data_IF_556572995754
#
_entry.id   IF_556572995754
#
_cell.length_a   1.000
_cell.length_b   1.000
_cell.length_c   1.000
_cell.angle_alpha   90.00
_cell.angle_beta   90.00
_cell.angle_gamma   90.00
#
_symmetry.space_group_name_H-M   'P 1'
#
loop_
_entity.id
_entity.type
_entity.pdbx_description
1 polymer ?
#
# COMPACT_ATOMS: atom_id res chain seq x y z
N UNK A 1 18.36 -14.61 39.84
CA UNK A 1 19.51 -14.99 40.57
C UNK A 1 19.82 -16.77 40.65
N UNK A 2 20.29 -17.31 39.40
CA UNK A 2 20.79 -18.45 39.59
C UNK A 2 22.51 -18.29 38.74
N UNK A 3 23.19 -18.21 39.87
CA UNK A 3 24.96 -17.94 38.88
C UNK A 3 25.22 -19.28 38.01
N UNK A 4 26.49 -19.13 37.08
CA UNK A 4 27.57 -19.90 36.75
C UNK A 4 28.20 -20.97 36.91
N UNK A 5 28.65 -21.99 36.44
CA UNK A 5 29.86 -22.46 36.88
C UNK A 5 30.27 -23.47 34.96
N UNK A 6 31.21 -23.26 34.64
CA UNK A 6 32.04 -23.92 33.26
C UNK A 6 32.70 -24.65 34.17
N UNK A 7 33.49 -25.79 33.39
CA UNK A 7 34.93 -25.49 32.99
C UNK A 7 35.17 -27.45 32.33
N UNK A 8 35.89 -27.18 30.88
CA UNK A 8 36.76 -28.27 30.46
C UNK A 8 36.44 -29.54 30.40
N UNK A 9 36.80 -30.08 29.19
CA UNK A 9 37.52 -31.46 28.84
C UNK A 9 38.68 -31.87 29.43
N UNK A 10 39.27 -33.30 29.29
CA UNK A 10 39.82 -33.67 28.37
C UNK A 10 40.19 -35.13 28.08
N UNK A 11 40.72 -35.46 26.49
CA UNK A 11 40.08 -36.46 25.71
C UNK A 11 40.67 -37.70 26.58
N UNK A 12 40.34 -38.76 25.18
CA UNK A 12 41.41 -40.09 25.28
C UNK A 12 41.05 -41.21 24.35
N UNK A 13 41.73 -41.73 23.15
CA UNK A 13 41.00 -42.47 22.41
C UNK A 13 41.13 -43.39 22.86
N UNK A 14 40.50 -44.08 21.79
CA UNK A 14 40.06 -46.00 21.37
C UNK A 14 39.79 -46.38 19.71
N UNK A 15 40.66 -46.88 19.30
CA UNK A 15 39.94 -47.62 18.44
C UNK A 15 39.42 -48.60 18.04
N UNK A 16 38.73 -49.28 17.25
CA UNK A 16 37.69 -50.22 16.72
C UNK A 16 36.37 -50.41 17.09
N UNK A 17 35.69 -51.38 16.23
CA UNK A 17 36.16 -51.66 14.64
C UNK A 17 34.68 -51.15 13.33
N UNK A 18 35.54 -51.65 12.41
CA UNK A 18 35.00 -51.12 10.52
C UNK A 18 33.69 -51.70 10.40
N UNK A 19 32.79 -51.30 10.65
CA UNK A 19 31.30 -51.67 9.78
C UNK A 19 31.30 -51.25 8.37
N UNK A 20 30.72 -52.07 7.51
CA UNK A 20 30.59 -52.30 5.80
C UNK A 20 29.61 -51.06 5.59
N UNK A 21 30.50 -50.24 4.41
CA UNK A 21 29.57 -49.14 3.31
C UNK A 21 28.34 -49.54 2.81
N UNK A 22 27.11 -49.18 3.29
CA UNK A 22 26.53 -49.35 2.28
C UNK A 22 25.91 -48.30 1.17
N UNK A 23 26.03 -48.93 0.20
CA UNK A 23 25.81 -48.27 -1.08
C UNK A 23 25.88 -46.81 -1.57
N UNK A 24 26.11 -46.39 -2.40
CA UNK A 24 25.89 -44.57 -3.26
C UNK A 24 24.15 -45.05 -3.57
N UNK A 25 23.17 -43.98 -2.29
CA UNK A 25 21.96 -43.20 -2.81
C UNK A 25 22.29 -41.70 -2.12
N UNK A 26 22.94 -40.54 -3.14
CA UNK A 26 23.52 -39.16 -3.58
C UNK A 26 21.87 -38.56 -2.49
N UNK A 27 23.19 -38.60 -0.82
CA UNK A 27 22.09 -37.45 -0.36
C UNK A 27 22.11 -35.89 -1.53
N UNK A 28 21.01 -34.95 -1.67
CA UNK A 28 21.09 -34.09 -2.26
C UNK A 28 21.86 -33.07 -1.07
N UNK A 29 22.85 -32.06 -1.88
CA UNK A 29 23.32 -30.86 -1.37
C UNK A 29 22.49 -30.06 -0.60
N UNK A 30 22.75 -29.38 0.38
CA UNK A 30 22.18 -28.50 1.20
C UNK A 30 22.45 -27.44 -0.08
N UNK A 31 22.10 -26.25 -0.94
CA UNK A 31 22.77 -25.32 -1.79
C UNK A 31 21.54 -25.29 -3.09
N UNK A 32 20.16 -24.99 -2.77
CA UNK A 32 19.17 -24.45 -3.47
C UNK A 32 18.43 -23.31 -2.29
N UNK A 33 19.29 -21.93 -1.99
CA UNK A 33 18.99 -21.40 -1.59
C UNK A 33 18.17 -20.73 -3.26
N UNK A 34 16.95 -20.47 -3.65
CA UNK A 34 16.47 -19.82 -4.63
C UNK A 34 16.66 -18.49 -4.54
N UNK A 35 17.90 -18.20 -5.62
CA UNK A 35 18.31 -16.95 -5.84
C UNK A 35 17.48 -16.07 -6.31
N UNK A 36 17.11 -15.62 -5.94
CA UNK A 36 16.23 -13.89 -6.49
C UNK A 36 17.57 -13.21 -6.89
N UNK A 37 17.89 -13.39 -8.47
CA UNK A 37 18.58 -12.77 -9.63
C UNK A 37 18.27 -11.35 -8.61
N UNK A 38 19.23 -10.60 -9.53
CA UNK A 38 18.92 -8.93 -8.95
C UNK A 38 17.45 -8.60 -9.88
N UNK A 39 16.18 -7.83 -9.16
CA UNK A 39 15.38 -7.85 -10.45
C UNK A 39 15.73 -7.40 -11.52
N UNK A 40 15.29 -8.14 -12.94
CA UNK A 40 15.57 -7.60 -13.84
C UNK A 40 14.56 -6.02 -13.72
N UNK A 41 15.67 -5.04 -14.29
CA UNK A 41 14.72 -3.60 -14.37
C UNK A 41 13.45 -3.71 -15.40
N UNK A 42 12.63 -3.40 -14.69
CA UNK A 42 10.93 -3.24 -15.76
C UNK A 42 11.25 -2.53 -16.67
N UNK A 43 11.52 -3.04 -18.17
CA UNK A 43 11.77 -2.42 -19.33
C UNK A 43 10.22 -1.68 -18.93
N UNK A 44 9.79 -0.23 -19.00
CA UNK A 44 8.40 0.10 -18.71
C UNK A 44 8.49 0.19 -20.09
N UNK A 45 7.83 -0.29 -20.50
CA UNK A 45 7.45 -0.02 -22.05
C UNK A 45 6.58 0.96 -22.12
N UNK A 46 7.37 2.15 -22.88
CA UNK A 46 6.40 3.12 -22.74
C UNK A 46 5.01 3.49 -23.07
N UNK A 47 3.91 3.32 -22.92
CA UNK A 47 2.77 3.09 -23.43
C UNK A 47 3.20 4.39 -25.04
N UNK A 48 2.54 3.61 -26.33
CA UNK A 48 2.60 4.28 -27.48
C UNK A 48 1.52 5.94 -27.24
N UNK A 49 1.86 6.77 -27.56
CA UNK A 49 1.06 7.70 -27.69
C UNK A 49 -0.41 7.80 -27.59
N UNK A 50 -1.14 7.76 -26.95
CA UNK A 50 -2.87 7.89 -26.64
C UNK A 50 -3.25 8.69 -27.36
N UNK A 51 -3.31 8.82 -28.85
CA UNK A 51 -3.82 9.76 -29.34
C UNK A 51 -5.83 9.53 -28.89
N UNK A 52 -6.17 10.02 -27.89
CA UNK A 52 -7.72 9.95 -27.55
C UNK A 52 -8.75 11.01 -28.63
N UNK A 53 -9.59 11.02 -27.47
CA UNK A 53 -10.86 11.38 -28.14
C UNK A 53 -10.52 13.26 -26.84
N UNK A 54 -10.13 14.36 -27.15
CA UNK A 54 -9.75 15.13 -26.06
C UNK A 54 -10.91 15.91 -26.06
N UNK A 55 -11.37 16.80 -24.85
CA UNK A 55 -12.96 17.74 -24.40
C UNK A 55 -11.96 18.82 -25.85
N UNK A 56 -12.77 18.69 -26.59
CA UNK A 56 -13.01 20.28 -27.64
C UNK A 56 -12.82 21.64 -26.54
N UNK A 57 -11.85 22.51 -26.96
CA UNK A 57 -12.28 23.79 -26.06
C UNK A 57 -13.08 24.69 -26.66
N UNK A 58 -13.71 25.23 -25.81
CA UNK A 58 -14.66 25.82 -25.68
C UNK A 58 -14.88 27.22 -26.81
N UNK A 59 -15.41 28.04 -27.15
CA UNK A 59 -15.19 28.60 -28.42
C UNK A 59 -14.69 29.93 -27.94
N UNK A 60 -14.67 30.38 -26.56
CA UNK A 60 -14.35 31.59 -26.07
C UNK A 60 -13.74 30.92 -24.46
N UNK A 61 -11.88 30.32 -24.59
CA UNK A 61 -11.87 29.87 -23.30
C UNK A 61 -10.87 30.98 -22.61
N UNK A 62 -11.07 31.35 -22.01
CA UNK A 62 -9.97 32.57 -20.97
C UNK A 62 -9.08 31.34 -20.15
N UNK A 63 -8.13 32.06 -19.27
CA UNK A 63 -7.37 31.62 -18.62
C UNK A 63 -7.83 31.35 -17.19
N UNK A 64 -8.86 31.72 -16.38
CA UNK A 64 -9.05 31.59 -15.38
C UNK A 64 -10.20 30.08 -15.54
N UNK A 65 -11.24 30.09 -16.92
CA UNK A 65 -12.25 29.14 -16.70
C UNK A 65 -10.94 28.12 -17.34
N UNK A 66 -9.92 28.37 -18.22
CA UNK A 66 -8.95 26.62 -18.12
C UNK A 66 -8.29 26.35 -16.99
N UNK A 67 -7.59 26.98 -16.23
CA UNK A 67 -7.26 26.80 -14.96
C UNK A 67 -8.43 26.19 -14.07
N UNK A 68 -9.58 26.64 -13.53
CA UNK A 68 -10.53 26.03 -12.83
C UNK A 68 -10.78 24.77 -13.57
N UNK A 69 -10.86 24.52 -14.99
CA UNK A 69 -10.98 23.14 -15.33
C UNK A 69 -10.26 22.26 -15.38
N UNK A 70 -8.39 22.80 -15.40
CA UNK A 70 -7.39 21.78 -14.55
C UNK A 70 -7.49 21.27 -13.56
N UNK A 71 -7.35 22.11 -12.47
CA UNK A 71 -7.86 21.84 -11.08
C UNK A 71 -8.79 20.97 -10.21
N UNK A 72 -9.63 20.88 -11.09
CA UNK A 72 -10.97 20.45 -11.03
C UNK A 72 -10.34 18.20 -10.99
N UNK A 73 -9.72 18.33 -12.20
CA UNK A 73 -9.26 17.02 -12.38
C UNK A 73 -8.10 16.36 -11.41
N UNK A 74 -8.11 15.69 -10.44
CA UNK A 74 -7.49 14.64 -9.00
C UNK A 74 -7.47 13.56 -9.81
N UNK A 75 -7.29 13.00 -11.07
CA UNK A 75 -6.80 11.76 -11.97
C UNK A 75 -5.48 12.31 -12.81
N UNK A 76 -4.59 11.57 -12.65
CA UNK A 76 -3.56 11.71 -13.83
C UNK A 76 -4.12 12.00 -14.95
N UNK A 77 -4.55 10.84 -15.23
CA UNK A 77 -4.91 10.83 -16.84
C UNK A 77 -6.09 11.92 -16.85
N UNK A 78 -6.59 11.87 -16.69
CA UNK A 78 -7.78 12.70 -16.80
C UNK A 78 -7.14 14.19 -16.70
N UNK A 79 -6.44 14.67 -15.84
CA UNK A 79 -5.76 15.95 -15.86
C UNK A 79 -5.02 16.34 -17.56
N UNK A 80 -4.04 15.29 -17.95
CA UNK A 80 -3.28 15.49 -18.54
C UNK A 80 -4.19 15.66 -19.58
N UNK A 81 -4.94 14.87 -20.32
CA UNK A 81 -6.20 14.71 -21.68
C UNK A 81 -6.41 16.46 -21.11
N UNK A 82 -7.02 16.71 -20.20
CA UNK A 82 -7.68 17.90 -20.02
C UNK A 82 -6.74 18.73 -20.47
N UNK A 83 -5.73 18.76 -20.19
CA UNK A 83 -4.78 20.30 -20.31
C UNK A 83 -4.15 19.99 -21.94
N UNK A 84 -3.94 19.07 -22.01
CA UNK A 84 -3.80 19.18 -23.99
C UNK A 84 -4.67 19.50 -24.80
N UNK A 85 -6.15 19.23 -24.39
CA UNK A 85 -7.19 19.67 -24.85
C UNK A 85 -7.77 21.05 -25.14
N UNK A 86 -7.37 21.57 -23.69
CA UNK A 86 -7.55 23.19 -23.77
C UNK A 86 -6.98 23.91 -23.96
N UNK A 87 -5.81 23.84 -23.43
CA UNK A 87 -4.46 24.66 -23.63
C UNK A 87 -4.34 25.45 -24.99
N UNK A 88 -4.84 24.70 -26.13
CA UNK A 88 -4.49 25.26 -27.70
C UNK A 88 -5.82 26.26 -28.04
N UNK A 89 -6.79 26.30 -26.86
CA UNK A 89 -7.54 27.55 -27.09
C UNK A 89 -6.84 28.59 -26.41
N UNK A 90 -5.75 28.54 -25.55
CA UNK A 90 -5.11 29.72 -25.18
C UNK A 90 -3.73 30.00 -26.36
N UNK A 91 -2.64 29.42 -26.19
CA UNK A 91 -1.88 29.18 -27.47
C UNK A 91 -1.50 28.42 -28.32
N UNK A 92 -2.68 28.80 -29.36
CA UNK A 92 -3.25 28.00 -30.53
C UNK A 92 -1.67 27.71 -31.55
N UNK A 93 -1.48 26.32 -31.10
CA UNK A 93 -0.45 25.37 -31.63
C UNK A 93 -0.72 24.22 -32.90
N UNK A 94 -0.13 23.78 -34.03
CA UNK A 94 -0.87 22.56 -34.75
C UNK A 94 -0.02 21.57 -34.28
N UNK A 95 0.91 21.36 -32.70
CA UNK A 95 0.99 20.09 -32.59
C UNK A 95 1.44 20.73 -30.83
N UNK A 96 0.46 19.82 -29.77
CA UNK A 96 0.70 20.19 -28.32
C UNK A 96 0.97 19.05 -27.68
N UNK A 97 1.87 18.80 -26.65
CA UNK A 97 2.19 17.82 -25.74
C UNK A 97 2.90 18.02 -24.73
N UNK A 98 2.35 16.63 -23.19
CA UNK A 98 2.80 16.84 -22.27
C UNK A 98 3.67 15.87 -21.46
N UNK A 99 4.46 15.89 -21.39
CA UNK A 99 5.97 14.69 -20.66
C UNK A 99 5.51 14.81 -19.76
N UNK A 100 5.71 13.51 -18.68
CA UNK A 100 6.30 13.84 -17.26
C UNK A 100 7.19 12.75 -17.08
N UNK A 101 8.17 12.82 -16.86
CA UNK A 101 9.50 12.53 -16.54
C UNK A 101 9.70 11.71 -15.12
N UNK A 102 10.63 11.07 -15.39
CA UNK A 102 11.42 10.31 -14.01
C UNK A 102 12.66 11.77 -13.87
N UNK A 103 12.47 11.64 -12.30
CA UNK A 103 13.40 13.24 -11.95
C UNK A 103 14.42 12.38 -12.02
N UNK A 104 15.05 11.16 -11.79
CA UNK A 104 16.15 10.68 -12.02
C UNK A 104 17.07 10.47 -12.98
N UNK A 105 16.01 10.10 -14.09
CA UNK A 105 16.92 9.46 -15.18
C UNK A 105 16.55 10.80 -16.55
N UNK A 106 15.32 11.46 -16.21
CA UNK A 106 14.88 12.92 -17.42
C UNK A 106 14.12 11.78 -18.51
N UNK A 107 13.81 10.70 -18.69
CA UNK A 107 13.25 9.84 -19.25
C UNK A 107 11.85 9.62 -19.01
N UNK A 108 10.55 9.79 -20.34
CA UNK A 108 9.69 9.96 -20.06
C UNK A 108 8.79 8.67 -19.20
N UNK A 109 8.28 8.87 -18.23
CA UNK A 109 7.05 7.90 -17.74
C UNK A 109 5.90 7.99 -18.29
N UNK A 110 5.21 8.85 -18.98
CA UNK A 110 3.95 9.40 -19.22
C UNK A 110 4.34 10.34 -20.52
N UNK A 111 3.10 10.47 -21.44
CA UNK A 111 3.02 11.40 -22.88
C UNK A 111 1.63 11.89 -23.30
N UNK A 112 1.09 12.75 -23.12
CA UNK A 112 -0.28 12.83 -23.68
C UNK A 112 0.05 14.06 -25.03
N UNK A 113 0.14 13.84 -26.48
CA UNK A 113 0.18 14.69 -27.28
C UNK A 113 -1.58 14.74 -28.49
N UNK A 114 -0.92 16.11 -28.91
CA UNK A 114 -2.53 16.69 -29.65
C UNK A 114 -1.95 17.01 -31.23
N UNK A 115 -2.26 16.54 -32.22
CA UNK A 115 -2.26 17.33 -33.21
C UNK A 115 -0.49 17.02 -33.91
N UNK A 116 0.33 16.15 -33.39
CA UNK A 116 1.71 16.00 -33.40
C UNK A 116 1.57 14.89 -34.45
N UNK A 117 2.64 14.71 -35.72
CA UNK A 117 2.49 13.82 -36.69
C UNK A 117 3.35 12.24 -35.58
N UNK A 118 2.70 11.15 -35.79
CA UNK A 118 2.97 10.05 -34.89
C UNK A 118 4.69 9.98 -35.92
N UNK A 119 4.64 9.98 -36.88
CA UNK A 119 6.05 9.80 -37.36
C UNK A 119 7.36 11.05 -36.96
N UNK A 120 7.06 12.02 -36.46
CA UNK A 120 7.52 13.13 -36.03
C UNK A 120 8.22 12.46 -34.58
N UNK A 121 6.85 12.47 -33.68
CA UNK A 121 7.48 11.76 -32.35
C UNK A 121 7.62 10.62 -32.08
N UNK A 122 8.08 9.66 -33.12
CA UNK A 122 8.99 8.27 -33.17
C UNK A 122 10.30 8.77 -33.26
N UNK A 123 10.71 9.99 -34.16
CA UNK A 123 12.13 10.13 -34.04
C UNK A 123 12.58 10.95 -33.45
N UNK A 124 11.67 11.94 -32.42
CA UNK A 124 11.72 12.53 -31.64
C UNK A 124 12.28 11.71 -30.70
N UNK A 125 11.45 10.66 -30.21
CA UNK A 125 12.17 9.65 -28.98
C UNK A 125 12.94 8.51 -29.57
N UNK A 126 13.38 8.74 -30.40
CA UNK A 126 14.95 7.75 -31.17
C UNK A 126 16.33 8.42 -31.25
N UNK A 127 15.73 9.82 -31.76
CA UNK A 127 17.21 11.09 -31.79
C UNK A 127 16.88 12.22 -31.63
N UNK A 128 15.88 12.86 -31.50
CA UNK A 128 15.31 14.51 -31.52
C UNK A 128 16.09 14.18 -30.10
N UNK A 129 14.88 14.14 -28.84
CA UNK A 129 15.43 14.22 -27.50
C UNK A 129 16.92 14.61 -26.73
N UNK A 130 17.73 13.31 -27.27
CA UNK A 130 19.08 13.34 -26.77
C UNK A 130 19.76 14.88 -27.36
N UNK A 131 19.23 15.50 -28.81
CA UNK A 131 20.10 16.29 -29.26
C UNK A 131 18.98 18.02 -28.93
N UNK A 132 17.94 17.71 -28.16
CA UNK A 132 16.73 18.98 -28.11
C UNK A 132 17.75 20.02 -27.22
N UNK A 133 17.90 21.19 -28.21
CA UNK A 133 18.41 22.37 -27.67
C UNK A 133 17.81 23.02 -26.38
N UNK A 134 16.06 23.09 -26.57
CA UNK A 134 15.12 24.03 -25.94
C UNK A 134 15.02 23.07 -24.58
N UNK A 135 14.64 21.49 -24.48
CA UNK A 135 14.86 20.79 -23.58
C UNK A 135 16.04 20.83 -22.61
N UNK A 136 17.38 20.95 -23.26
CA UNK A 136 18.17 21.26 -22.57
C UNK A 136 18.47 22.42 -21.93
N UNK A 137 17.73 23.69 -22.53
CA UNK A 137 17.98 24.58 -21.26
C UNK A 137 16.68 24.79 -20.68
N UNK A 138 15.58 24.29 -20.71
CA UNK A 138 14.63 24.24 -19.80
C UNK A 138 15.07 23.16 -18.65
N UNK A 139 15.70 22.14 -19.17
CA UNK A 139 16.22 21.05 -17.39
C UNK A 139 17.12 21.82 -17.01
N UNK A 140 17.83 22.50 -17.63
CA UNK A 140 18.80 22.95 -16.46
C UNK A 140 18.69 24.96 -16.02
N UNK A 141 17.59 25.04 -16.57
CA UNK A 141 17.10 26.50 -16.26
C UNK A 141 15.93 26.46 -15.25
N UNK A 142 15.15 25.63 -15.49
CA UNK A 142 13.87 25.74 -15.37
C UNK A 142 12.73 26.98 -15.66
N UNK A 143 13.10 26.92 -16.94
CA UNK A 143 12.34 28.19 -17.38
C UNK A 143 11.73 28.21 -18.38
N UNK A 144 10.59 28.37 -19.08
CA UNK A 144 10.17 28.51 -20.53
C UNK A 144 10.91 29.25 -21.42
N UNK A 145 11.45 27.97 -22.45
CA UNK A 145 12.40 28.45 -23.87
C UNK A 145 11.68 28.22 -24.94
N UNK A 146 11.94 28.83 -26.02
CA UNK A 146 11.52 28.76 -27.35
C UNK A 146 13.26 28.51 -27.93
N UNK A 147 12.44 27.47 -29.56
CA UNK A 147 14.05 27.75 -29.93
C UNK A 147 14.81 28.65 -30.87
N UNK A 148 13.96 29.97 -30.35
CA UNK A 148 14.66 31.18 -31.13
C UNK A 148 15.41 31.95 -29.87
N UNK A 149 15.23 31.94 -28.75
CA UNK A 149 15.69 31.61 -27.26
C UNK A 149 17.10 30.92 -27.35
N UNK A 150 17.31 29.97 -28.25
CA UNK A 150 18.04 29.17 -27.60
C UNK A 150 19.28 29.47 -28.97
N UNK A 151 19.29 29.59 -29.71
CA UNK A 151 19.57 29.80 -30.74
C UNK A 151 19.80 30.86 -31.67
N UNK A 152 20.45 31.13 -32.22
CA UNK A 152 20.40 32.30 -33.78
C UNK A 152 19.93 31.74 -34.92
N UNK A 153 18.92 31.87 -35.29
CA UNK A 153 17.80 31.44 -36.78
C UNK A 153 19.07 31.07 -37.38
N UNK A 154 20.08 31.62 -38.09
CA UNK A 154 21.39 30.83 -39.12
C UNK A 154 22.03 29.63 -38.60
N UNK A 155 21.97 29.61 -36.98
CA UNK A 155 22.14 28.35 -36.23
C UNK A 155 21.35 27.29 -36.24
N UNK A 156 19.75 27.76 -36.06
CA UNK A 156 19.41 27.03 -35.84
C UNK A 156 19.03 25.95 -37.19
N UNK A 157 18.65 26.18 -38.18
CA UNK A 157 18.65 25.78 -39.34
C UNK A 157 19.31 24.43 -39.70
N UNK A 158 20.49 25.06 -39.17
CA UNK A 158 21.70 24.00 -39.22
C UNK A 158 21.76 22.61 -38.43
N UNK A 159 21.16 23.01 -37.48
CA UNK A 159 20.89 21.95 -36.11
C UNK A 159 20.67 20.79 -36.72
N UNK A 160 20.80 19.60 -35.45
CA UNK A 160 20.49 18.68 -35.87
C UNK A 160 19.29 18.07 -35.63
N UNK A 161 18.75 18.70 -34.46
CA UNK A 161 17.36 18.44 -33.72
C UNK A 161 16.06 19.51 -35.20
N UNK A 162 16.89 20.35 -35.75
CA UNK A 162 15.85 21.05 -36.64
C UNK A 162 15.66 19.80 -37.87
N UNK A 163 16.26 19.19 -38.42
CA UNK A 163 15.93 18.23 -39.30
C UNK A 163 14.89 16.97 -38.46
N UNK A 164 14.80 16.91 -37.11
CA UNK A 164 13.77 16.23 -36.71
C UNK A 164 12.59 16.38 -36.39
N UNK A 165 12.82 18.24 -36.56
CA UNK A 165 11.00 19.03 -36.42
C UNK A 165 10.61 18.79 -37.75
N UNK A 166 11.49 18.95 -39.04
CA UNK A 166 11.02 18.63 -40.30
C UNK A 166 9.96 17.72 -40.50
N UNK A 167 10.44 16.85 -39.79
CA UNK A 167 9.51 15.16 -39.82
C UNK A 167 7.86 15.16 -39.79
N UNK A 168 8.17 16.18 -38.96
CA UNK A 168 6.42 16.44 -38.02
C UNK A 168 6.02 18.08 -38.91
N UNK A 169 6.60 18.58 -40.14
CA UNK A 169 6.09 19.65 -40.60
C UNK A 169 6.64 20.73 -39.89
N UNK A 170 7.24 20.47 -38.72
CA UNK A 170 7.54 22.00 -37.69
C UNK A 170 8.22 22.63 -37.54
N UNK A 171 8.62 23.91 -37.24
CA UNK A 171 9.95 25.03 -37.60
C UNK A 171 10.44 25.40 -36.01
N UNK A 172 9.29 25.70 -35.31
CA UNK A 172 9.79 26.06 -34.07
C UNK A 172 8.76 25.16 -32.65
N UNK A 173 9.74 25.47 -31.64
CA UNK A 173 9.22 24.44 -30.61
C UNK A 173 9.57 25.69 -29.38
N UNK A 174 8.17 25.65 -28.11
CA UNK A 174 8.74 25.84 -27.49
C UNK A 174 7.98 25.13 -26.36
N UNK A 175 8.88 25.22 -25.11
CA UNK A 175 9.09 24.08 -23.61
C UNK A 175 8.91 24.75 -22.45
N UNK A 176 8.05 24.63 -21.60
CA UNK A 176 7.87 24.95 -20.27
C UNK A 176 7.85 24.05 -19.37
N UNK A 177 8.29 24.13 -18.20
CA UNK A 177 9.05 22.87 -16.75
C UNK A 177 7.85 22.59 -16.14
N UNK A 178 7.15 21.40 -16.07
CA UNK A 178 6.52 21.19 -14.83
C UNK A 178 7.88 20.90 -13.61
N UNK A 179 7.68 21.50 -12.73
CA UNK A 179 8.48 21.21 -11.99
C UNK A 179 7.41 20.80 -10.56
N UNK A 180 8.71 19.71 -9.74
CA UNK A 180 7.97 19.70 -8.33
C UNK A 180 9.30 20.34 -7.29
N UNK A 181 8.56 20.79 -6.51
CA UNK A 181 10.00 21.14 -4.96
C UNK A 181 10.16 20.52 -4.49
N UNK A 182 10.50 18.97 -4.34
CA UNK A 182 11.31 18.48 -3.67
C UNK A 182 12.27 17.51 -4.91
N UNK A 183 11.51 16.98 -6.04
CA UNK A 183 12.04 16.15 -7.00
C UNK A 183 12.69 17.11 -8.27
N UNK A 184 12.34 18.38 -8.44
CA UNK A 184 12.97 18.86 -9.54
C UNK A 184 12.17 19.10 -10.64
N UNK A 185 12.95 19.09 -11.86
CA UNK A 185 12.24 18.37 -13.27
C UNK A 185 11.26 17.24 -13.52
N UNK A 186 10.43 17.71 -13.28
CA UNK A 186 8.84 16.47 -13.13
C UNK A 186 8.39 16.36 -14.94
N UNK A 187 8.75 16.59 -15.61
CA UNK A 187 7.72 16.97 -16.74
C UNK A 187 8.34 18.35 -17.88
N UNK A 188 7.31 18.08 -18.29
CA UNK A 188 7.49 19.31 -19.79
C UNK A 188 6.45 19.58 -20.46
N UNK A 189 6.00 21.07 -20.40
CA UNK A 189 4.75 20.98 -21.28
C UNK A 189 5.33 21.35 -23.10
N UNK A 190 4.83 21.15 -24.04
CA UNK A 190 5.50 21.50 -25.20
C UNK A 190 4.72 21.82 -26.10
N UNK A 191 4.71 22.45 -27.29
CA UNK A 191 3.84 22.94 -28.42
C UNK A 191 5.21 23.52 -29.27
N UNK A 192 4.78 22.87 -30.44
CA UNK A 192 5.31 22.97 -31.85
C UNK A 192 4.36 24.17 -32.94
N UNK A 193 5.44 24.88 -33.76
CA UNK A 193 4.23 25.82 -34.41
C UNK A 193 5.28 25.03 -35.91
N UNK A 194 3.96 25.14 -37.36
CA UNK A 194 4.49 25.00 -38.44
C UNK A 194 5.54 26.10 -38.75
N UNK A 195 5.85 26.14 -40.30
CA UNK A 195 6.67 27.04 -40.97
C UNK A 195 5.61 28.36 -41.20
N UNK A 196 4.48 28.33 -41.67
CA UNK A 196 3.92 29.07 -41.64
C UNK A 196 3.25 30.25 -40.40
N UNK A 197 3.36 29.27 -39.65
CA UNK A 197 2.89 30.12 -37.95
C UNK A 197 3.56 30.78 -37.60
N UNK A 198 3.24 32.45 -36.99
CA UNK A 198 4.26 32.77 -35.97
C UNK A 198 5.48 32.67 -34.73
N UNK A 199 6.07 33.44 -35.16
CA UNK A 199 6.86 33.03 -34.03
C UNK A 199 6.70 32.95 -32.63
N UNK A 200 6.64 32.00 -31.69
CA UNK A 200 6.23 32.37 -30.74
C UNK A 200 6.33 33.58 -29.40
N UNK A 201 5.63 34.44 -29.30
CA UNK A 201 5.67 35.83 -28.82
C UNK A 201 6.02 35.94 -27.71
N UNK A 202 6.36 36.69 -26.98
CA UNK A 202 6.82 37.10 -25.23
C UNK A 202 5.32 37.47 -24.36
N UNK A 203 4.40 37.39 -25.10
CA UNK A 203 2.92 37.18 -24.18
C UNK A 203 2.86 36.11 -24.31
N UNK A 204 2.70 34.96 -25.30
CA UNK A 204 2.72 33.46 -25.66
C UNK A 204 3.57 32.60 -24.22
N UNK A 205 5.08 32.87 -24.79
CA UNK A 205 5.61 32.40 -23.40
C UNK A 205 5.29 33.42 -22.15
N UNK A 206 4.82 34.34 -21.88
CA UNK A 206 4.49 35.04 -20.54
C UNK A 206 3.45 34.20 -19.99
N UNK A 207 2.27 33.64 -20.73
CA UNK A 207 1.07 33.13 -20.48
C UNK A 207 1.41 31.60 -20.15
N UNK A 208 2.04 30.67 -21.28
CA UNK A 208 2.98 29.33 -20.70
C UNK A 208 3.49 29.33 -19.36
N UNK A 209 4.20 30.14 -19.15
CA UNK A 209 4.71 30.44 -17.65
C UNK A 209 3.92 30.07 -16.75
N UNK A 210 2.47 30.82 -16.74
CA UNK A 210 1.82 30.82 -15.59
C UNK A 210 0.79 29.63 -15.69
N UNK A 211 0.77 29.24 -16.46
CA UNK A 211 0.05 27.88 -16.81
C UNK A 211 0.98 27.20 -16.16
N UNK A 212 2.15 27.02 -16.48
CA UNK A 212 3.48 25.29 -16.42
C UNK A 212 3.25 25.53 -14.69
N UNK A 213 3.59 26.90 -14.05
CA UNK A 213 3.08 26.89 -12.79
C UNK A 213 1.76 26.52 -11.67
N UNK A 214 0.80 26.34 -12.78
CA UNK A 214 -0.27 25.65 -12.18
C UNK A 214 -0.60 24.12 -12.38
N UNK A 215 0.00 24.16 -14.02
CA UNK A 215 0.12 22.43 -14.49
C UNK A 215 0.89 21.67 -13.21
N UNK A 216 2.62 22.42 -12.38
CA UNK A 216 2.88 21.53 -11.88
C UNK A 216 2.57 21.29 -10.62
N UNK A 217 1.68 22.40 -10.05
CA UNK A 217 1.06 22.03 -8.70
C UNK A 217 -0.39 21.19 -9.24
N UNK A 218 -0.67 21.41 -9.66
CA UNK A 218 -1.90 20.37 -10.46
C UNK A 218 -1.53 18.95 -10.65
N UNK A 219 -0.09 18.72 -11.51
CA UNK A 219 0.28 17.40 -11.64
C UNK A 219 1.01 16.77 -10.20
N UNK A 220 1.50 17.72 -9.40
CA UNK A 220 2.49 17.00 -8.19
C UNK A 220 1.27 16.49 -7.25
N UNK A 221 -0.06 17.40 -7.00
CA UNK A 221 -1.08 16.84 -6.82
C UNK A 221 -1.87 15.70 -6.51
N UNK A 222 -2.08 15.29 -7.67
CA UNK A 222 -2.34 14.26 -8.81
C UNK A 222 -2.10 13.17 -8.42
N UNK A 223 -0.54 13.24 -8.91
CA UNK A 223 0.53 12.28 -8.57
C UNK A 223 0.60 11.84 -6.96
N UNK A 224 0.78 12.64 -5.80
CA UNK A 224 0.51 12.73 -4.14
C UNK A 224 -0.72 11.97 -3.82
N UNK A 225 -1.79 12.17 -4.48
CA UNK A 225 -3.34 11.62 -4.31
C UNK A 225 -3.08 9.91 -4.88
N UNK A 226 -2.41 9.73 -6.07
CA UNK A 226 -2.45 8.26 -6.71
C UNK A 226 -1.31 7.89 -5.93
N UNK A 227 -0.14 7.81 -4.98
CA UNK A 227 0.44 7.35 -4.27
C UNK A 227 -0.05 6.65 -3.31
N UNK A 228 -0.79 8.14 -2.34
CA UNK A 228 -1.47 7.45 -1.15
C UNK A 228 -2.76 6.68 -1.95
N UNK A 229 -3.37 6.42 -3.09
CA UNK A 229 -4.43 5.47 -3.38
C UNK A 229 -3.69 4.19 -3.45
N UNK A 230 -2.89 4.06 -4.20
CA UNK A 230 -1.79 3.09 -4.40
C UNK A 230 -1.40 2.28 -2.87
N UNK A 231 -0.91 3.36 -2.28
CA UNK A 231 -0.56 2.88 -0.45
C UNK A 231 -1.89 2.15 0.48
N UNK A 232 -3.08 3.01 0.36
CA UNK A 232 -3.92 2.59 0.42
C UNK A 232 -4.85 1.04 0.44
N UNK A 233 -4.89 1.37 -1.09
CA UNK A 233 -5.67 0.02 -2.17
C UNK A 233 -4.79 -1.30 -1.46
N UNK A 234 -3.17 -1.44 -1.68
CA UNK A 234 -2.11 -2.20 -1.37
C UNK A 234 -2.52 -2.86 0.43
N UNK A 235 -2.32 -1.52 1.61
CA UNK A 235 -3.00 -2.03 2.82
C UNK A 235 -4.35 -2.50 3.03
N UNK A 236 -5.35 -2.16 2.10
CA UNK A 236 -6.69 -2.71 2.07
C UNK A 236 -6.38 -4.15 1.81
N UNK A 237 -5.69 -4.58 0.64
CA UNK A 237 -5.55 -5.52 -0.39
C UNK A 237 -5.12 -7.03 1.36
N UNK A 238 -4.02 -6.05 1.68
CA UNK A 238 -3.42 -7.52 2.74
C UNK A 238 -3.94 -7.48 3.36
N UNK A 239 -4.91 -6.59 4.20
CA UNK A 239 -5.74 -6.78 5.44
C UNK A 239 -7.31 -7.30 4.84
N UNK A 240 -7.41 -7.44 3.78
CA UNK A 240 -8.24 -8.52 3.09
C UNK A 240 -7.95 -9.75 2.74
N UNK A 241 -6.60 -10.24 2.60
CA UNK A 241 -6.53 -11.22 2.34
C UNK A 241 -6.52 -11.80 3.56
N UNK A 242 -6.17 -11.70 4.60
CA UNK A 242 -6.21 -12.45 5.80
C UNK A 242 -7.30 -12.50 6.41
N UNK A 243 -7.77 -14.37 6.85
CA UNK A 243 -8.31 -15.00 7.54
C UNK A 243 -9.18 -14.52 8.68
N UNK A 244 -8.26 -13.72 9.38
CA UNK A 244 -8.50 -13.04 10.82
C UNK A 244 -9.65 -11.74 10.67
N UNK A 245 -10.90 -11.94 10.95
CA UNK A 245 -11.30 -10.39 10.90
C UNK A 245 -10.13 -9.59 11.74
N UNK A 246 -10.47 -8.02 11.16
CA UNK A 246 -9.75 -7.10 11.57
C UNK A 246 -10.97 -5.66 11.19
N UNK A 247 -11.03 -5.03 12.76
CA UNK A 247 -12.03 -4.25 13.03
C UNK A 247 -11.02 -2.97 13.50
N UNK A 248 -11.24 -1.87 12.80
CA UNK A 248 -10.64 -0.45 13.32
C UNK A 248 -11.99 0.34 14.16
N UNK A 249 -12.10 0.68 15.35
CA UNK A 249 -13.00 1.64 15.81
C UNK A 249 -12.91 2.52 16.37
N UNK A 250 -13.30 3.64 16.28
CA UNK A 250 -13.11 5.00 17.44
C UNK A 250 -13.19 4.56 19.12
N UNK A 251 -13.18 5.58 19.83
CA UNK A 251 -13.61 5.38 20.87
C UNK A 251 -14.89 5.62 21.43
N UNK A 252 -15.50 6.21 20.57
CA UNK A 252 -17.05 6.33 20.26
C UNK A 252 -18.15 4.37 19.82
N UNK A 253 -16.99 3.85 19.23
CA UNK A 253 -17.32 2.85 18.83
C UNK A 253 -18.27 2.82 17.04
N UNK A 254 -17.60 3.92 16.65
CA UNK A 254 -17.53 4.05 15.17
C UNK A 254 -16.79 3.66 14.16
N UNK A 255 -16.87 2.71 13.27
CA UNK A 255 -16.29 1.67 12.75
C UNK A 255 -15.27 2.94 11.58
N UNK A 256 -14.20 2.68 11.88
CA UNK A 256 -13.36 3.30 10.87
C UNK A 256 -12.76 2.68 9.43
N UNK A 257 -12.61 1.14 9.82
CA UNK A 257 -12.28 0.08 8.81
C UNK A 257 -12.21 -1.35 9.80
N UNK A 258 -12.99 -2.12 8.08
CA UNK A 258 -13.50 -3.66 8.21
C UNK A 258 -13.11 -4.35 7.11
N UNK A 259 -12.55 -5.75 7.65
CA UNK A 259 -11.19 -6.23 6.35
C UNK A 259 -12.92 -7.24 5.97
N UNK A 260 -12.67 -8.30 4.95
CA UNK A 260 -13.88 -8.99 4.81
C UNK A 260 -14.04 -10.13 5.52
N UNK A 261 -13.30 -10.76 6.40
CA UNK A 261 -13.22 -11.55 7.40
C UNK A 261 -14.41 -11.13 8.76
N UNK A 262 -14.03 -9.75 8.79
CA UNK A 262 -14.72 -9.52 9.86
C UNK A 262 -16.17 -8.52 9.40
N UNK A 263 -16.26 -8.06 8.28
CA UNK A 263 -17.58 -8.31 7.20
C UNK A 263 -18.73 -9.58 7.84
N UNK A 264 -18.16 -11.17 7.48
CA UNK A 264 -18.43 -11.94 7.63
C UNK A 264 -19.59 -12.05 9.01
N UNK A 265 -18.37 -11.71 10.11
CA UNK A 265 -18.99 -12.17 11.35
C UNK A 265 -20.06 -11.26 11.84
N UNK A 266 -19.85 -10.01 10.99
CA UNK A 266 -21.13 -9.18 11.66
C UNK A 266 -22.06 -9.19 10.73
N UNK A 267 -21.96 -9.82 9.55
CA UNK A 267 -23.32 -10.42 9.11
C UNK A 267 -24.04 -11.12 9.59
N UNK A 268 -23.18 -12.34 9.92
CA UNK A 268 -23.68 -13.54 10.81
C UNK A 268 -24.62 -12.90 12.26
N UNK A 269 -23.92 -12.00 12.76
CA UNK A 269 -24.57 -10.94 13.84
C UNK A 269 -26.06 -10.43 13.59
N UNK A 270 -26.06 -9.78 12.28
CA UNK A 270 -27.48 -9.75 11.70
C UNK A 270 -28.25 -11.10 11.82
N UNK A 271 -27.71 -12.08 11.44
CA UNK A 271 -28.68 -13.02 10.97
C UNK A 271 -28.80 -13.63 12.71
N UNK A 272 -28.63 -13.40 13.82
CA UNK A 272 -28.14 -14.20 14.73
C UNK A 272 -28.03 -13.15 16.10
N UNK A 273 -29.34 -12.94 16.86
CA UNK A 273 -29.40 -11.95 18.00
C UNK A 273 -28.37 -12.73 18.72
N UNK A 274 -28.42 -13.82 19.34
CA UNK A 274 -27.59 -14.08 20.85
C UNK A 274 -26.22 -14.06 20.07
N UNK A 275 -25.51 -14.33 19.07
CA UNK A 275 -24.44 -13.93 18.89
C UNK A 275 -23.63 -12.32 18.77
N UNK A 276 -24.67 -11.58 18.17
CA UNK A 276 -24.55 -9.92 18.24
C UNK A 276 -24.33 -9.64 19.83
N UNK A 277 -25.88 -10.58 20.84
CA UNK A 277 -25.02 -9.84 21.88
C UNK A 277 -23.83 -10.61 22.42
N UNK A 278 -23.44 -11.54 22.51
CA UNK A 278 -22.18 -12.29 22.78
C UNK A 278 -20.86 -11.61 22.42
N UNK A 279 -20.57 -11.20 21.01
CA UNK A 279 -19.58 -10.59 20.18
C UNK A 279 -20.20 -8.84 21.12
N UNK A 280 -21.56 -7.99 21.36
CA UNK A 280 -21.08 -6.96 22.00
C UNK A 280 -20.67 -6.98 23.71
N UNK A 281 -21.22 -8.08 24.23
CA UNK A 281 -20.73 -8.21 25.23
C UNK A 281 -19.14 -8.52 25.73
N UNK A 282 -18.42 -8.94 24.86
CA UNK A 282 -17.28 -9.58 24.59
C UNK A 282 -16.73 -7.93 24.34
N UNK A 283 -16.80 -7.30 23.16
CA UNK A 283 -16.25 -5.84 22.71
C UNK A 283 -16.57 -4.70 23.88
N UNK A 284 -17.74 -4.62 24.31
CA UNK A 284 -17.41 -3.70 25.91
C UNK A 284 -17.11 -4.33 26.91
N UNK A 285 -16.73 -5.71 27.22
CA UNK A 285 -15.91 -5.94 28.29
C UNK A 285 -14.07 -6.02 27.58
N UNK A 286 -13.88 -5.83 26.93
CA UNK A 286 -12.44 -5.95 25.86
C UNK A 286 -12.02 -4.22 26.19
N UNK A 287 -13.40 -3.43 25.61
CA UNK A 287 -13.17 -1.92 25.79
C UNK A 287 -12.80 -0.97 27.14
N UNK A 288 -13.91 -1.47 28.57
CA UNK A 288 -13.47 -1.46 29.86
C UNK A 288 -12.07 -1.70 30.17
N UNK A 289 -11.55 -2.55 29.68
CA UNK A 289 -10.28 -2.99 30.01
C UNK A 289 -9.10 -2.88 29.48
N UNK A 290 -9.28 -2.29 28.74
CA UNK A 290 -7.71 -1.55 27.42
C UNK A 290 -7.30 -0.58 28.09
N UNK A 291 -6.40 -0.69 28.03
CA UNK A 291 -5.28 0.63 28.75
C UNK A 291 -4.46 0.46 27.60
N UNK A 292 -3.68 1.94 27.62
CA UNK A 292 -2.67 2.30 26.41
C UNK A 292 -1.02 1.17 26.13
N UNK A 293 -1.32 0.40 27.23
CA UNK A 293 -0.33 -0.55 27.16
C UNK A 293 -0.43 -2.23 27.63
N UNK A 294 -1.68 -2.53 27.22
CA UNK A 294 -2.33 -3.76 27.72
C UNK A 294 -3.49 -4.27 27.18
N UNK A 295 -3.79 -5.35 26.09
CA UNK A 295 -4.42 -5.69 24.88
C UNK A 295 -5.64 -6.38 26.00
N UNK A 296 -6.58 -6.30 25.67
CA UNK A 296 -7.87 -7.16 26.00
C UNK A 296 -8.08 -8.62 25.60
N UNK A 297 -8.53 -9.30 25.77
CA UNK A 297 -8.56 -10.38 25.17
C UNK A 297 -9.92 -11.35 25.62
N UNK A 298 -11.07 -11.55 24.65
CA UNK A 298 -12.25 -12.43 25.01
C UNK A 298 -12.56 -13.72 24.09
N UNK A 299 -12.48 -14.50 24.72
CA UNK A 299 -12.94 -15.85 24.34
C UNK A 299 -14.64 -15.94 24.07
N UNK A 300 -15.55 -16.29 23.18
CA UNK A 300 -16.66 -16.43 23.23
C UNK A 300 -17.18 -17.97 22.43
N UNK A 301 -18.03 -18.69 22.87
CA UNK A 301 -18.60 -20.11 22.28
C UNK A 301 -19.72 -19.57 21.83
N UNK A 302 -20.18 -19.83 20.34
CA UNK A 302 -20.80 -19.84 19.27
C UNK A 302 -21.63 -20.57 19.54
N UNK A 303 -23.27 -20.15 19.62
CA UNK A 303 -24.60 -20.90 19.86
C UNK A 303 -24.39 -22.31 18.61
N UNK A 304 -24.48 -21.90 17.91
CA UNK A 304 -24.55 -22.73 16.48
C UNK A 304 -23.38 -22.94 15.77
N UNK A 305 -22.77 -23.79 14.84
CA UNK A 305 -21.71 -23.46 13.82
C UNK A 305 -21.72 -22.93 13.07
N UNK A 306 -22.22 -21.39 13.62
CA UNK A 306 -21.96 -20.07 12.72
C UNK A 306 -20.49 -19.68 12.40
N UNK A 307 -19.98 -19.43 11.18
CA UNK A 307 -18.86 -19.22 10.61
C UNK A 307 -18.27 -20.71 10.47
N UNK A 308 -17.12 -21.05 9.34
CA UNK A 308 -17.15 -22.39 9.06
C UNK A 308 -16.25 -23.38 9.82
N UNK A 309 -15.39 -22.84 10.83
CA UNK A 309 -14.26 -23.35 11.25
C UNK A 309 -14.44 -23.67 12.76
N UNK A 310 -14.70 -23.12 13.94
CA UNK A 310 -14.94 -23.52 15.03
C UNK A 310 -15.85 -23.25 16.12
N UNK A 311 -16.04 -23.62 16.89
CA UNK A 311 -17.62 -23.56 17.95
C UNK A 311 -16.59 -22.30 18.84
N UNK A 312 -15.88 -21.44 18.45
CA UNK A 312 -15.13 -20.54 19.33
C UNK A 312 -14.66 -18.81 18.17
N UNK A 313 -14.76 -18.04 18.88
CA UNK A 313 -14.80 -16.75 18.40
C UNK A 313 -13.27 -16.07 19.51
N UNK A 314 -12.64 -15.79 19.54
CA UNK A 314 -11.54 -14.96 19.92
C UNK A 314 -11.38 -13.67 19.48
N UNK A 315 -11.84 -12.39 20.05
CA UNK A 315 -12.19 -10.74 20.09
C UNK A 315 -10.91 -10.89 21.23
N UNK A 316 -9.59 -9.75 20.10
CA UNK A 316 -8.31 -9.23 21.00
C UNK A 316 -8.82 -7.93 20.41
N UNK A 317 -8.80 -6.88 21.55
CA UNK A 317 -8.79 -5.62 20.92
C UNK A 317 -7.51 -4.95 21.76
N UNK A 318 -6.82 -4.40 21.13
CA UNK A 318 -5.37 -3.10 21.18
C UNK A 318 -5.92 -1.80 20.88
N UNK A 319 -5.39 -0.95 21.66
CA UNK A 319 -5.51 0.85 21.49
C UNK A 319 -3.80 1.31 20.57
N UNK A 320 -4.13 2.01 19.73
CA UNK A 320 -3.16 2.13 18.86
C UNK A 320 -2.18 2.87 19.27
N UNK A 321 -2.44 3.97 20.14
CA UNK A 321 -1.80 4.69 20.94
C UNK A 321 -1.77 5.48 21.64
N UNK A 322 -1.37 6.03 22.75
CA UNK A 322 -1.55 6.20 24.01
C UNK A 322 -2.73 7.85 23.60
N UNK A 323 -2.34 8.51 23.21
CA UNK A 323 -3.05 9.54 22.50
C UNK A 323 -4.06 9.38 21.56
N UNK A 324 -4.15 7.67 20.94
CA UNK A 324 -5.45 7.48 20.10
C UNK A 324 -6.26 7.06 20.29
N UNK A 325 -8.04 7.73 19.96
CA UNK A 325 -9.08 7.14 20.26
C UNK A 325 -9.35 5.86 19.39
N UNK A 326 -8.37 5.23 18.38
CA UNK A 326 -8.33 4.33 17.95
C UNK A 326 -7.93 2.99 18.50
N UNK A 327 -9.40 2.10 18.19
CA UNK A 327 -8.82 0.48 18.82
C UNK A 327 -8.94 -0.10 17.84
N UNK A 328 -8.09 -1.01 17.81
CA UNK A 328 -8.15 -2.49 16.73
C UNK A 328 -8.41 -3.57 17.30
N UNK A 329 -9.36 -4.29 16.63
CA UNK A 329 -10.06 -5.40 17.63
C UNK A 329 -9.69 -6.76 16.73
N UNK A 330 -9.06 -7.62 16.45
CA UNK A 330 -8.98 -8.80 16.16
C UNK A 330 -10.19 -10.27 16.21
N UNK A 331 -10.52 -10.43 15.14
CA UNK A 331 -11.57 -11.68 15.64
C UNK A 331 -11.07 -12.93 15.08
N UNK A 332 -10.65 -13.46 15.46
CA UNK A 332 -9.72 -14.89 15.38
C UNK A 332 -10.78 -16.37 15.88
N UNK A 333 -11.29 -16.89 14.59
CA UNK A 333 -11.71 -18.18 14.78
C UNK A 333 -10.46 -19.14 14.52
N UNK A 334 -10.52 -20.11 16.00
CA UNK A 334 -9.16 -21.50 15.63
C UNK A 334 -9.47 -22.10 14.60
N UNK A 335 -8.63 -22.69 13.84
CA UNK A 335 -9.24 -23.73 12.90
C UNK A 335 -9.35 -25.25 13.07
N UNK A 336 -9.07 -25.63 14.65
CA UNK A 336 -9.70 -26.83 15.51
C UNK A 336 -10.39 -26.16 16.98
N UNK A 337 -11.18 -27.13 17.32
CA UNK A 337 -11.48 -27.09 18.51
C UNK A 337 -10.46 -27.33 19.72
N UNK A 338 -10.14 -26.80 20.83
CA UNK A 338 -9.21 -26.77 21.78
C UNK A 338 -9.32 -28.78 22.15
N UNK A 339 -8.33 -29.61 21.88
CA UNK A 339 -8.44 -30.88 22.19
C UNK A 339 -8.11 -30.92 23.71
N UNK A 340 -8.45 -31.26 24.94
CA UNK A 340 -8.20 -31.29 26.24
C UNK A 340 -7.70 -32.89 26.43
N UNK A 341 -7.97 -33.36 25.47
CA UNK A 341 -7.57 -35.22 25.99
C UNK A 341 -6.06 -35.15 26.20
N UNK A 342 -4.79 -34.55 25.70
CA UNK A 342 -3.72 -34.85 25.80
C UNK A 342 -3.52 -33.76 27.32
N UNK A 343 -4.32 -33.38 27.59
CA UNK A 343 -4.46 -32.72 29.00
C UNK A 343 -4.43 -33.36 30.50
N UNK A 344 -4.90 -33.93 30.06
CA UNK A 344 -5.99 -35.14 30.98
C UNK A 344 -3.90 -35.91 32.23
N UNK A 345 -2.98 -35.51 31.58
CA UNK A 345 -1.56 -36.31 31.51
C UNK A 345 -1.21 -34.98 32.50
N UNK A 346 -1.81 -33.61 32.62
CA UNK A 346 -0.98 -32.60 33.13
C UNK A 346 -2.08 -31.74 33.88
N UNK A 347 -3.50 -31.98 34.21
CA UNK A 347 -4.57 -31.76 34.85
C UNK A 347 -5.46 -32.54 35.56
N UNK A 348 -5.63 -32.13 36.45
CA UNK A 348 -7.02 -33.28 37.16
C UNK A 348 -8.07 -32.67 36.51
N UNK A 349 -9.19 -33.89 36.54
CA UNK A 349 -10.37 -33.66 35.88
C UNK A 349 -11.08 -32.53 36.49
N UNK A 350 -10.64 -31.92 37.84
CA UNK A 350 -11.47 -30.96 38.25
C UNK A 350 -11.38 -29.84 37.20
N UNK A 351 -9.90 -29.61 37.47
CA UNK A 351 -9.11 -28.73 36.64
C UNK A 351 -9.45 -28.37 35.17
N UNK A 352 -9.74 -29.69 34.64
CA UNK A 352 -10.05 -29.38 33.10
C UNK A 352 -11.53 -28.98 33.14
N UNK A 353 -12.05 -28.77 33.73
CA UNK A 353 -13.81 -29.08 34.08
C UNK A 353 -13.30 -27.36 34.09
N UNK A 354 -12.79 -26.63 35.31
CA UNK A 354 -12.35 -25.36 34.98
C UNK A 354 -12.30 -24.59 33.80
N UNK A 355 -11.53 -25.47 32.80
CA UNK A 355 -10.32 -24.77 31.97
C UNK A 355 -10.94 -25.03 30.83
N UNK A 356 -12.38 -25.98 30.43
CA UNK A 356 -13.26 -26.17 29.56
C UNK A 356 -14.16 -25.14 29.70
N UNK A 357 -14.61 -24.42 31.05
CA UNK A 357 -15.67 -23.82 31.32
C UNK A 357 -15.18 -22.53 30.75
N UNK A 358 -14.11 -21.88 31.35
CA UNK A 358 -12.83 -21.18 30.96
C UNK A 358 -13.16 -20.67 29.97
N UNK A 359 -12.69 -21.89 28.44
CA UNK A 359 -12.53 -21.45 27.42
C UNK A 359 -13.74 -21.43 26.54
N UNK A 360 -14.68 -21.68 27.69
CA UNK A 360 -15.93 -21.27 26.77
C UNK A 360 -16.36 -19.62 26.94
N UNK A 361 -15.51 -18.82 27.68
CA UNK A 361 -15.64 -18.02 28.33
C UNK A 361 -16.48 -17.39 29.30
N UNK A 362 -16.86 -17.94 30.25
CA UNK A 362 -17.13 -17.98 31.63
C UNK A 362 -16.38 -17.20 32.28
N UNK A 363 -17.11 -16.26 33.18
CA UNK A 363 -16.63 -15.95 33.82
C UNK A 363 -16.37 -16.56 35.20
N UNK A 364 -15.22 -15.89 36.42
CA UNK A 364 -15.28 -17.36 37.57
C UNK A 364 -16.47 -17.34 38.45
N UNK A 365 -17.38 -16.19 38.63
CA UNK A 365 -18.77 -16.23 39.61
C UNK A 365 -19.48 -17.15 38.65
N UNK A 366 -19.39 -17.28 37.22
CA UNK A 366 -20.35 -18.26 36.25
C UNK A 366 -19.62 -19.77 36.82
N UNK A 367 -18.41 -19.88 36.43
CA UNK A 367 -18.04 -20.75 36.76
C UNK A 367 -18.53 -21.43 38.20
N UNK A 368 -17.92 -20.42 39.21
CA UNK A 368 -18.26 -20.95 40.94
C UNK A 368 -19.99 -21.73 40.81
N UNK A 369 -20.58 -20.64 40.31
CA UNK A 369 -22.13 -21.39 40.37
C UNK A 369 -22.43 -22.48 39.39
N UNK A 370 -21.95 -22.64 38.63
CA UNK A 370 -22.06 -24.17 37.40
C UNK A 370 -21.45 -25.15 38.16
N UNK A 371 -20.21 -25.12 38.27
CA UNK A 371 -19.54 -26.32 39.03
C UNK A 371 -20.19 -26.34 41.17
N UNK A 372 -20.89 -25.37 41.02
CA UNK A 372 -21.23 -25.06 42.73
C UNK A 372 -20.30 -25.38 43.69
N UNK A 373 -19.14 -24.57 43.53
CA UNK A 373 -18.23 -24.09 44.19
C UNK A 373 -17.73 -22.56 44.66
N UNK A 374 -17.12 -22.19 45.57
CA UNK A 374 -16.95 -21.03 45.98
C UNK A 374 -15.80 -20.12 44.51
N UNK A 375 -16.06 -19.27 44.26
CA UNK A 375 -15.27 -18.28 43.52
C UNK A 375 -13.91 -18.08 43.78
N UNK A 376 -13.32 -18.19 45.28
CA UNK A 376 -12.22 -18.31 45.63
C UNK A 376 -11.56 -19.60 45.37
N UNK A 377 -12.52 -20.95 45.60
CA UNK A 377 -11.88 -22.53 44.83
C UNK A 377 -11.77 -22.15 43.70
N UNK A 378 -12.35 -21.43 42.68
CA UNK A 378 -12.14 -21.11 40.95
C UNK A 378 -11.14 -20.91 40.85
N UNK A 379 -10.57 -19.80 41.65
CA UNK A 379 -9.25 -19.01 41.66
C UNK A 379 -8.12 -19.85 41.89
N UNK A 380 -8.47 -21.10 43.07
CA UNK A 380 -7.32 -21.94 43.65
C UNK A 380 -7.00 -22.37 42.07
N UNK A 381 -8.22 -23.61 41.56
CA UNK A 381 -7.90 -24.00 40.51
C UNK A 381 -7.31 -23.12 39.14
N UNK A 382 -7.25 -22.12 38.98
CA UNK A 382 -7.10 -21.51 37.73
C UNK A 382 -5.26 -20.87 38.16
N UNK A 383 -4.92 -20.41 39.43
CA UNK A 383 -3.94 -20.57 39.53
C UNK A 383 -2.64 -21.42 39.56
N UNK A 384 -3.36 -22.82 40.00
CA UNK A 384 -2.60 -23.96 39.40
C UNK A 384 -2.59 -24.77 38.18
N UNK A 385 -3.41 -24.53 37.39
CA UNK A 385 -3.78 -24.31 36.04
C UNK A 385 -2.70 -23.59 35.15
N UNK A 386 -2.38 -22.20 35.97
CA UNK A 386 -1.74 -21.47 35.37
C UNK A 386 -0.15 -21.73 35.27
N UNK A 387 0.02 -22.34 36.33
CA UNK A 387 1.15 -23.08 37.12
C UNK A 387 1.88 -24.33 36.48
N UNK A 388 0.62 -25.12 36.11
CA UNK A 388 1.16 -26.12 35.20
C UNK A 388 1.59 -26.02 34.04
N UNK A 389 0.68 -25.41 33.42
CA UNK A 389 0.71 -24.93 31.61
C UNK A 389 1.58 -23.95 31.66
N UNK A 390 2.44 -23.41 32.97
CA UNK A 390 3.52 -22.39 32.82
C UNK A 390 3.34 -21.07 31.67
N UNK A 391 1.73 -20.34 32.54
CA UNK A 391 1.44 -18.99 31.67
C UNK A 391 0.80 -18.36 33.12
N UNK A 392 0.99 -17.11 32.94
CA UNK A 392 0.81 -15.82 33.51
C UNK A 392 -0.45 -14.95 33.92
N UNK A 393 -1.53 -15.49 32.56
CA UNK A 393 -2.38 -14.87 32.63
C UNK A 393 -3.68 -15.43 31.62
N UNK A 394 -4.74 -15.52 31.75
CA UNK A 394 -6.13 -15.95 31.24
C UNK A 394 -5.48 -15.91 29.58
N UNK A 395 -5.10 -14.45 29.15
CA UNK A 395 -5.26 -14.48 27.66
C UNK A 395 -4.24 -15.48 27.03
N UNK A 396 -2.78 -15.76 28.12
CA UNK A 396 -1.84 -16.55 27.56
C UNK A 396 -2.14 -17.79 27.61
N UNK A 397 -3.34 -18.26 28.65
CA UNK A 397 -3.68 -19.50 28.77
C UNK A 397 -4.55 -19.96 27.68
N UNK A 398 -5.49 -18.91 27.49
CA UNK A 398 -6.32 -19.23 25.86
C UNK A 398 -5.66 -19.23 24.57
N UNK A 399 -4.53 -18.59 24.59
CA UNK A 399 -3.62 -18.61 23.32
C UNK A 399 -2.59 -19.76 23.43
N UNK A 400 -2.39 -20.39 24.61
CA UNK A 400 -1.91 -21.63 24.48
C UNK A 400 -3.01 -22.90 24.06
N UNK A 401 -4.21 -22.53 24.65
CA UNK A 401 -4.93 -23.96 24.32
C UNK A 401 -5.42 -23.85 22.96
N UNK A 402 -5.76 -22.81 22.13
CA UNK A 402 -6.45 -22.36 20.77
C UNK A 402 -5.15 -22.34 19.68
N UNK A 403 -4.01 -22.27 19.85
CA UNK A 403 -2.86 -21.83 19.07
C UNK A 403 -1.59 -22.54 19.51
N UNK A 404 -1.47 -24.15 19.87
CA UNK A 404 -0.40 -25.02 20.12
C UNK A 404 -0.34 -25.91 18.96
N UNK A 405 0.40 -25.66 18.05
CA UNK A 405 0.79 -26.58 17.05
C UNK A 405 1.82 -27.70 17.64
#
# INVERSE_FOLDING_TARGET
>A
MCAESASRAPGQNGSGPSVPRPRDSGAASPSEAIAWGPPQPLVVESEPARQGSYPAAPEHLDLISFLALLHKNLDLDKLLCSYVGLVGGLIPAPAIAIYLLDPSTSRPIKMVAQGADPRFLSAYEARGRQCDPVFSNVARRLETTSSRLVLPETSWEGHPFHRVLSVGSLEAIMEAPIVNSEKGLVGTLNFGRSPQDPPFDDDEISTIDRIAQHVSIAVSHACELNELREHRSTTDGVLGAMDTGVMLTDSFGSIQFLNLAARRVLQECEASPALASAVKEALVHNLNRLTASRPATRCIRLPRRCLDRSAYLTIRSVRLARDSDLVLTFWFQPNQEPNFEHLHDLLTTQEIRVLELLAQGLENKQIAEYLTVSVDTVKSHLKRIFCKMNVTSRAQLLSRLFYQT
#
